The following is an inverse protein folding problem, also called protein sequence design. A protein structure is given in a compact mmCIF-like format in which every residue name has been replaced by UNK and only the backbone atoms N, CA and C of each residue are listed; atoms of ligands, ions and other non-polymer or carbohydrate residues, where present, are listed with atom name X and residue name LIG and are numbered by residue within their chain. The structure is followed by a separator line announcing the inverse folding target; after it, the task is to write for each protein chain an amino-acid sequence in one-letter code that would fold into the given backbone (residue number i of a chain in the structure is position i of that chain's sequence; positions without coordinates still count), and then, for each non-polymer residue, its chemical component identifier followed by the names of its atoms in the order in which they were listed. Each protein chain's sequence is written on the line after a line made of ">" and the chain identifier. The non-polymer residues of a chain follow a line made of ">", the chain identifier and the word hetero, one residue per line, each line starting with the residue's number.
data_IF_428209136470
#
_entry.id   IF_428209136470
#
_cell.length_a   1.000
_cell.length_b   1.000
_cell.length_c   1.000
_cell.angle_alpha   90.00
_cell.angle_beta   90.00
_cell.angle_gamma   90.00
#
_symmetry.space_group_name_H-M   'P 1'
#
loop_
_entity.id
_entity.type
_entity.pdbx_description
1 polymer ?
#
# COMPACT_ATOMS: atom_id res chain seq x y z
N UNK A 1 10.51 10.70 -6.33
CA UNK A 1 8.79 10.42 -7.29
C UNK A 1 9.11 9.91 -8.76
N UNK A 2 8.37 8.98 -9.36
CA UNK A 2 7.95 9.21 -10.72
C UNK A 2 9.77 8.05 -11.12
N UNK A 3 10.80 7.90 -10.39
CA UNK A 3 11.85 6.73 -10.63
C UNK A 3 11.27 5.50 -10.01
N UNK A 4 11.37 4.71 -11.54
CA UNK A 4 11.26 3.29 -11.88
C UNK A 4 11.71 2.77 -10.07
N UNK A 5 11.05 0.94 -10.32
CA UNK A 5 11.20 0.15 -9.52
C UNK A 5 10.25 -1.33 -9.35
N UNK A 6 11.14 -2.44 -8.66
CA UNK A 6 11.13 -3.71 -9.50
C UNK A 6 9.57 -4.71 -9.06
N UNK A 7 9.12 -3.81 -8.04
CA UNK A 7 8.23 -4.80 -7.06
C UNK A 7 7.02 -4.41 -6.58
N UNK A 8 5.50 -4.31 -6.90
CA UNK A 8 4.62 -3.69 -6.67
C UNK A 8 3.77 -3.59 -5.54
N UNK A 9 4.13 -5.16 -4.76
CA UNK A 9 3.28 -6.32 -4.32
C UNK A 9 3.87 -6.46 -2.57
N UNK A 10 5.35 -6.53 -2.53
CA UNK A 10 6.20 -6.75 -1.33
C UNK A 10 7.03 -5.62 -1.08
N UNK A 11 6.91 -5.31 0.37
CA UNK A 11 8.14 -4.10 0.64
C UNK A 11 8.12 -3.24 -0.26
N UNK A 12 7.29 -2.15 -0.26
CA UNK A 12 6.89 -1.32 -1.78
C UNK A 12 7.21 -0.30 -1.13
N UNK A 13 6.95 0.11 0.52
CA UNK A 13 7.39 1.65 0.70
C UNK A 13 8.45 2.10 0.82
N UNK A 14 9.11 3.38 0.70
CA UNK A 14 10.24 3.85 0.79
C UNK A 14 10.00 5.49 1.22
N UNK A 15 11.22 6.26 1.68
CA UNK A 15 11.22 7.17 1.94
C UNK A 15 12.26 8.39 0.91
N UNK A 16 11.52 9.32 0.78
CA UNK A 16 12.56 10.52 -0.23
C UNK A 16 13.49 10.50 0.51
N UNK A 17 14.49 11.24 0.17
CA UNK A 17 15.37 12.35 0.73
C UNK A 17 15.28 12.84 1.78
N UNK A 18 14.36 13.72 1.23
CA UNK A 18 13.67 15.35 2.38
C UNK A 18 12.51 14.75 2.59
N UNK A 19 12.19 13.24 3.13
CA UNK A 19 11.19 12.52 4.05
C UNK A 19 9.63 12.31 4.13
N UNK A 20 9.30 12.53 2.60
CA UNK A 20 8.00 11.87 1.88
C UNK A 20 8.06 10.65 1.92
N UNK A 21 7.02 9.75 2.10
CA UNK A 21 6.77 8.32 1.85
C UNK A 21 6.05 8.22 0.88
N UNK A 22 6.52 7.18 -0.04
CA UNK A 22 6.32 6.91 -0.98
C UNK A 22 6.16 5.22 -1.27
N UNK A 23 5.17 4.60 -2.34
CA UNK A 23 4.96 3.46 -2.79
C UNK A 23 5.24 2.97 -3.80
N UNK A 24 5.73 2.22 -4.53
CA UNK A 24 5.71 1.47 -5.79
C UNK A 24 4.69 0.64 -6.04
N UNK A 25 4.22 1.49 -7.30
CA UNK A 25 3.27 1.26 -7.45
C UNK A 25 2.96 0.85 -9.35
N UNK A 26 2.23 -0.15 -10.14
CA UNK A 26 2.20 0.57 -11.35
C UNK A 26 0.24 0.52 -12.13
N UNK A 27 0.18 1.42 -12.14
CA UNK A 27 -1.33 2.15 -12.77
C UNK A 27 -1.36 1.32 -14.26
N UNK A 28 -2.50 0.75 -14.46
CA UNK A 28 -2.42 -0.61 -15.61
C UNK A 28 -1.97 -0.01 -16.35
N UNK A 29 -1.03 -0.80 -17.04
CA UNK A 29 -0.60 -0.43 -18.48
C UNK A 29 0.71 0.43 -18.46
N UNK A 30 1.22 0.80 -16.90
CA UNK A 30 2.47 1.18 -16.77
C UNK A 30 3.38 0.50 -16.07
N UNK A 31 4.91 0.66 -16.48
CA UNK A 31 5.93 0.17 -15.98
C UNK A 31 5.52 1.20 -14.48
N UNK A 32 6.51 0.12 -13.31
CA UNK A 32 6.26 0.43 -12.29
C UNK A 32 6.91 1.30 -11.84
N UNK A 33 6.31 2.24 -10.48
CA UNK A 33 7.09 3.84 -10.53
C UNK A 33 6.78 4.12 -9.05
N UNK A 34 7.71 5.10 -8.47
CA UNK A 34 7.59 5.47 -6.82
C UNK A 34 6.44 6.55 -7.00
N UNK A 35 5.04 6.22 -6.40
CA UNK A 35 4.15 7.83 -5.92
C UNK A 35 3.38 7.90 -4.67
N UNK A 36 2.91 9.06 -4.97
CA UNK A 36 3.23 9.54 -2.63
C UNK A 36 2.22 8.67 -2.52
N UNK A 37 2.97 7.82 -1.35
CA UNK A 37 1.47 7.26 -0.29
C UNK A 37 0.26 7.52 -0.09
N UNK A 38 -0.80 7.30 0.04
CA UNK A 38 -1.51 7.23 1.04
C UNK A 38 -1.12 7.16 2.46
N UNK A 39 -2.15 7.73 3.62
CA UNK A 39 -1.69 7.70 4.97
C UNK A 39 -1.69 6.17 5.19
N UNK A 40 0.13 5.90 5.63
CA UNK A 40 0.29 4.81 6.09
C UNK A 40 0.37 4.05 7.61
N UNK A 41 -0.54 3.17 8.03
CA UNK A 41 -0.60 2.79 9.46
C UNK A 41 -0.05 1.76 10.40
N UNK A 42 1.25 1.73 9.69
CA UNK A 42 2.28 1.20 10.15
C UNK A 42 2.11 -0.79 9.25
N UNK A 43 2.27 -1.64 10.22
CA UNK A 43 2.03 -2.93 9.99
C UNK A 43 0.71 -3.51 9.92
N UNK A 44 0.50 -4.09 8.97
CA UNK A 44 -1.31 -4.84 10.05
C UNK A 44 -1.12 -6.19 9.66
N UNK A 45 -2.21 -7.30 9.93
CA UNK A 45 -2.58 -8.17 9.82
C UNK A 45 -3.68 -8.14 8.66
N UNK A 46 -2.96 -8.72 7.51
CA UNK A 46 -4.48 -9.09 6.04
C UNK A 46 -5.42 -9.44 7.17
N UNK A 47 -6.66 -9.11 6.40
CA UNK A 47 -7.97 -9.62 6.94
C UNK A 47 -8.80 -9.29 8.19
N UNK A 48 -7.62 -8.22 8.99
CA UNK A 48 -8.20 -7.56 10.25
C UNK A 48 -8.79 -6.60 9.79
N UNK A 49 -9.61 -6.16 10.71
CA UNK A 49 -10.70 -4.72 10.78
C UNK A 49 -9.54 -3.45 10.37
N UNK A 50 -10.37 -2.83 10.21
CA UNK A 50 -9.48 -1.52 9.17
C UNK A 50 -10.42 -0.29 9.80
N UNK A 51 -11.40 -0.39 10.44
CA UNK A 51 -12.20 0.66 10.36
C UNK A 51 -12.00 2.14 11.30
N UNK A 52 -12.23 3.07 10.37
CA UNK A 52 -11.95 3.93 10.76
C UNK A 52 -10.17 4.92 10.21
N UNK A 53 -10.20 3.23 9.60
CA UNK A 53 -8.73 3.69 8.59
C UNK A 53 -9.06 3.71 6.73
N UNK A 54 -10.25 3.72 6.98
CA UNK A 54 -10.61 3.46 5.31
C UNK A 54 -9.49 4.81 4.49
N UNK A 55 -9.34 4.15 3.09
CA UNK A 55 -8.68 4.88 2.32
C UNK A 55 -7.16 5.51 2.49
N UNK A 56 -6.75 4.39 4.20
CA UNK A 56 -5.30 4.40 4.21
C UNK A 56 -4.99 2.92 3.89
N UNK A 57 -3.45 2.31 3.87
CA UNK A 57 -2.29 2.29 3.94
C UNK A 57 -1.86 1.43 4.81
N UNK A 58 -1.65 0.26 4.37
CA UNK A 58 -0.50 -0.53 5.53
C UNK A 58 0.83 -1.78 5.01
N UNK A 59 1.33 -2.08 5.60
CA UNK A 59 2.56 -3.37 5.02
C UNK A 59 1.97 -4.46 5.59
N UNK A 60 1.72 -5.27 5.07
CA UNK A 60 1.79 -6.64 5.79
C UNK A 60 2.63 -7.34 6.61
N UNK A 61 2.24 -8.06 7.64
CA UNK A 61 3.54 -8.86 8.33
C UNK A 61 4.80 -9.86 7.47
N UNK A 62 4.03 -10.11 6.14
CA UNK A 62 4.52 -10.74 4.82
C UNK A 62 5.35 -10.02 4.08
N UNK A 63 5.05 -8.39 4.42
CA UNK A 63 5.68 -7.48 3.73
C UNK A 63 5.04 -7.03 2.23
N UNK A 64 3.46 -7.37 2.27
CA UNK A 64 2.35 -7.30 1.47
C UNK A 64 1.97 -5.81 1.39
N UNK A 65 1.80 -5.30 0.19
CA UNK A 65 0.91 -3.46 0.15
C UNK A 65 -0.47 -3.90 0.69
N UNK A 66 -0.90 -3.54 1.60
CA UNK A 66 -2.19 -3.51 2.14
C UNK A 66 -3.19 -2.62 1.99
N UNK A 67 -4.05 -2.23 1.60
CA UNK A 67 -5.35 -1.23 1.63
C UNK A 67 -6.48 -1.69 2.32
N UNK A 68 -6.73 -0.38 3.03
CA UNK A 68 -7.87 -0.46 3.87
C UNK A 68 -9.28 -0.32 2.97
N UNK A 69 -9.92 -1.61 2.76
CA UNK A 69 -10.91 -1.54 1.87
C UNK A 69 -12.53 -1.79 2.40
N UNK A 70 -13.62 -1.26 2.18
CA UNK A 70 -15.24 -1.89 2.69
C UNK A 70 -15.31 -2.86 1.49
N UNK A 71 -15.26 -4.01 1.96
CA UNK A 71 -15.86 -4.89 1.14
C UNK A 71 -16.59 -5.81 1.88
N UNK A 72 -18.05 -6.44 1.44
CA UNK A 72 -19.25 -6.68 2.05
C UNK A 72 -19.63 -6.35 3.76
N UNK A 73 -20.15 -5.20 3.42
CA UNK A 73 -19.95 -4.42 5.03
C UNK A 73 -19.18 -4.46 5.46
N UNK A 74 -17.93 -4.88 5.94
CA UNK A 74 -16.59 -4.85 6.50
C UNK A 74 -15.85 -4.09 6.16
N UNK A 75 -14.80 -2.89 6.71
CA UNK A 75 -13.57 -2.26 6.34
C UNK A 75 -12.60 -3.88 7.32
N UNK A 76 -11.89 -4.24 5.61
CA UNK A 76 -10.80 -5.24 6.10
C UNK A 76 -9.19 -4.56 5.27
N UNK A 77 -8.44 -4.84 5.89
CA UNK A 77 -6.87 -4.72 5.40
C UNK A 77 -6.92 -5.60 4.46
N UNK A 78 -6.84 -5.48 3.05
CA UNK A 78 -6.64 -6.89 1.88
C UNK A 78 -5.25 -6.66 1.42
N UNK A 79 -5.04 -7.31 1.21
CA UNK A 79 -3.48 -6.82 -0.56
C UNK A 79 -4.50 -6.85 -1.68
N UNK A 80 -3.42 -6.23 -2.34
CA UNK A 80 -3.82 -6.14 -3.99
C UNK A 80 -4.16 -7.13 -4.72
N UNK A 81 -5.32 -7.63 -5.47
CA UNK A 81 -5.40 -8.57 -6.24
C UNK A 81 -5.30 -8.11 -7.09
N UNK A 82 -4.72 -8.85 -8.17
CA UNK A 82 -4.12 -8.93 -9.58
C UNK A 82 -5.25 -9.06 -10.86
#
# INVERSE_FOLDING_TARGET
>A
MGAHCDNTEYYVFGTTSWGRLVFCGSPRRYEPRYFRSLPMRGVKLENSLCQGYENSVAQGFDGRYLFCQALDGKPLWRAKVD
#
